data_IF_900879020906
#
_entry.id   IF_900879020906
#
_cell.length_a   1.000
_cell.length_b   1.000
_cell.length_c   1.000
_cell.angle_alpha   90.00
_cell.angle_beta   90.00
_cell.angle_gamma   90.00
#
_symmetry.space_group_name_H-M   'P 1'
#
loop_
_entity.id
_entity.type
_entity.pdbx_description
1 polymer ?
#
# COMPACT_ATOMS: atom_id res chain seq x y z
N UNK A 1 8.43 6.34 -14.38
CA UNK A 1 7.12 6.69 -13.76
C UNK A 1 6.09 5.89 -14.54
N UNK A 2 4.60 5.57 -13.99
CA UNK A 2 4.05 5.32 -14.33
C UNK A 2 2.52 5.93 -13.79
N UNK A 3 1.65 5.62 -15.37
CA UNK A 3 0.07 6.48 -15.67
C UNK A 3 -0.53 5.39 -15.21
N UNK A 4 -1.43 5.48 -13.49
CA UNK A 4 -2.54 5.10 -13.77
C UNK A 4 -3.81 5.56 -14.49
N UNK A 5 -4.28 4.31 -15.16
CA UNK A 5 -5.37 4.39 -16.12
C UNK A 5 -6.28 3.38 -16.29
N UNK A 6 -6.68 2.85 -17.86
CA UNK A 6 -6.91 1.75 -18.07
C UNK A 6 -7.22 0.82 -17.75
N UNK A 7 -5.85 -0.07 -17.41
CA UNK A 7 -5.51 -1.65 -16.54
C UNK A 7 -5.53 -1.41 -14.67
N UNK A 8 -5.07 -0.22 -14.52
CA UNK A 8 -4.62 -0.26 -13.03
C UNK A 8 -4.86 0.82 -12.44
N UNK A 9 -5.44 1.07 -11.53
CA UNK A 9 -5.42 2.22 -10.65
C UNK A 9 -4.47 1.99 -9.35
N UNK A 10 -3.77 2.74 -8.35
CA UNK A 10 -3.27 2.75 -7.32
C UNK A 10 -3.94 3.40 -6.03
N UNK A 11 -3.56 2.97 -4.65
CA UNK A 11 -4.26 3.17 -3.57
C UNK A 11 -3.23 3.25 -2.95
N UNK A 12 -3.01 4.37 -2.14
CA UNK A 12 -1.83 4.01 -1.08
C UNK A 12 -2.69 4.45 0.09
N UNK A 13 -1.83 3.73 1.58
CA UNK A 13 -2.92 3.53 2.91
C UNK A 13 -1.50 3.66 3.63
N UNK A 14 -1.69 4.70 4.81
CA UNK A 14 -1.08 5.40 5.48
C UNK A 14 -0.08 4.17 6.36
N UNK A 15 0.94 4.07 7.04
CA UNK A 15 1.84 3.10 7.38
C UNK A 15 1.36 2.64 8.84
N UNK A 16 1.01 3.29 9.81
CA UNK A 16 0.32 3.14 10.93
C UNK A 16 -0.91 2.34 10.43
N UNK A 17 -1.54 2.21 9.72
CA UNK A 17 -2.40 1.36 9.27
C UNK A 17 -2.49 0.07 8.67
N UNK A 18 -1.66 -0.06 8.04
CA UNK A 18 -0.45 -1.42 7.75
C UNK A 18 -0.17 -2.01 8.82
N UNK A 19 0.96 -1.12 9.12
CA UNK A 19 1.57 -1.84 10.79
C UNK A 19 0.61 -1.98 11.49
N UNK A 20 -0.40 -1.56 12.15
CA UNK A 20 -1.88 -1.88 13.00
C UNK A 20 -2.01 -3.17 12.43
N UNK A 21 -2.38 -3.32 10.84
CA UNK A 21 -2.75 -4.57 10.33
C UNK A 21 -2.11 -6.18 10.41
N UNK A 22 -1.33 -5.41 10.53
CA UNK A 22 0.25 -6.94 10.02
C UNK A 22 0.70 -6.73 11.69
N UNK A 23 0.35 -6.24 12.65
CA UNK A 23 1.15 -6.10 13.73
C UNK A 23 2.55 -6.54 13.69
N UNK A 24 3.08 -5.45 13.20
CA UNK A 24 4.58 -5.56 12.62
C UNK A 24 4.80 -3.54 12.71
N UNK A 25 6.60 -3.19 13.15
CA UNK A 25 7.03 -1.89 13.34
C UNK A 25 7.63 -1.60 12.31
N UNK A 26 7.53 -2.22 11.37
CA UNK A 26 8.51 -1.92 9.77
C UNK A 26 8.23 -2.26 8.75
N UNK A 27 8.08 -2.15 7.68
CA UNK A 27 7.73 -2.65 6.38
C UNK A 27 8.39 -3.76 6.02
N UNK A 28 9.62 -3.75 5.92
CA UNK A 28 10.32 -5.11 6.36
C UNK A 28 9.40 -6.45 6.86
N UNK A 29 8.87 -6.02 8.45
CA UNK A 29 8.23 -6.98 8.96
C UNK A 29 7.15 -7.31 8.65
N UNK A 30 6.25 -6.21 7.50
CA UNK A 30 5.08 -6.37 7.16
C UNK A 30 4.95 -7.35 5.78
N UNK A 31 6.40 -7.32 4.96
CA UNK A 31 6.12 -7.92 3.94
C UNK A 31 5.58 -9.26 3.56
N UNK A 32 6.35 -10.21 4.50
CA UNK A 32 5.96 -11.67 4.32
C UNK A 32 3.71 -11.77 4.63
N UNK A 33 3.58 -11.03 5.56
CA UNK A 33 2.23 -11.02 5.95
C UNK A 33 1.32 -10.52 4.43
N UNK A 34 2.26 -9.12 4.03
CA UNK A 34 1.59 -8.87 2.99
C UNK A 34 1.21 -9.41 1.94
N UNK A 35 2.82 -10.26 1.66
CA UNK A 35 2.54 -11.24 0.13
C UNK A 35 1.76 -12.32 0.20
N UNK A 36 1.32 -13.08 1.68
CA UNK A 36 0.49 -14.22 1.42
C UNK A 36 -0.88 -13.47 1.45
N UNK A 37 -1.18 -11.99 1.63
CA UNK A 37 -2.45 -11.42 1.56
C UNK A 37 -2.52 -10.99 0.06
N UNK A 38 -2.02 -10.61 -0.46
CA UNK A 38 -2.21 -9.01 -1.21
C UNK A 38 -2.45 -9.84 -2.74
N UNK A 39 -1.24 -10.77 -2.99
CA UNK A 39 -0.92 -11.33 -4.27
C UNK A 39 -0.51 -11.06 -5.39
N UNK A 40 0.02 -9.53 -5.17
CA UNK A 40 0.47 -8.45 -5.65
C UNK A 40 1.17 -7.05 -5.68
N UNK A 41 1.64 -6.30 -6.58
CA UNK A 41 2.59 -5.70 -5.84
C UNK A 41 2.75 -4.24 -5.25
N UNK A 42 3.12 -4.23 -4.39
CA UNK A 42 3.19 -2.94 -3.20
C UNK A 42 4.20 -2.20 -3.31
N UNK A 43 4.81 -1.29 -2.91
CA UNK A 43 6.23 -0.51 -2.50
C UNK A 43 5.70 0.67 -1.62
N UNK A 44 6.59 0.82 -0.37
CA UNK A 44 6.47 1.93 0.49
C UNK A 44 7.07 3.23 0.03
N UNK A 45 6.33 3.90 0.36
CA UNK A 45 7.00 5.06 0.05
C UNK A 45 7.58 6.28 1.38
N UNK A 46 8.63 6.62 1.97
CA UNK A 46 9.03 7.42 3.37
C UNK A 46 8.19 8.81 3.18
N UNK A 47 7.83 9.16 2.24
CA UNK A 47 8.01 11.24 2.13
C UNK A 47 6.22 11.32 1.97
N UNK A 48 5.45 10.19 1.93
CA UNK A 48 4.24 9.80 2.40
C UNK A 48 3.25 10.76 3.28
N UNK A 49 2.13 10.97 3.72
CA UNK A 49 1.06 11.00 5.00
C UNK A 49 2.01 12.03 5.84
N UNK A 50 2.52 13.10 5.76
CA UNK A 50 2.57 13.88 6.86
C UNK A 50 4.10 13.49 7.54
N UNK A 51 4.93 12.67 6.27
CA UNK A 51 6.44 11.99 6.60
C UNK A 51 6.51 10.58 7.57
N UNK A 52 5.35 10.27 7.80
CA UNK A 52 5.18 8.99 8.43
C UNK A 52 4.94 7.68 7.27
N UNK A 53 5.12 8.09 6.03
CA UNK A 53 5.19 7.06 5.25
C UNK A 53 3.85 6.45 4.95
N UNK A 54 4.13 5.69 3.64
CA UNK A 54 3.24 4.92 3.24
C UNK A 54 3.11 3.93 2.56
N UNK A 55 2.27 2.94 2.30
CA UNK A 55 2.38 1.80 1.49
C UNK A 55 1.18 2.50 0.34
N UNK A 56 1.54 1.93 -1.24
CA UNK A 56 0.99 1.78 -2.24
C UNK A 56 0.75 0.92 -2.89
N UNK A 57 -0.71 0.00 -3.09
CA UNK A 57 -0.66 -1.07 -3.73
C UNK A 57 -1.07 -0.85 -5.22
N UNK A 58 -0.85 -1.64 -6.46
CA UNK A 58 -1.18 -1.61 -7.25
C UNK A 58 -2.50 -2.35 -7.70
N UNK A 59 -3.59 -1.97 -8.42
CA UNK A 59 -4.85 -2.64 -8.13
C UNK A 59 -5.85 -2.67 -9.52
N UNK A 60 -6.71 -3.77 -9.84
CA UNK A 60 -7.14 -3.41 -11.34
C UNK A 60 -8.00 -2.07 -10.99
N UNK A 61 -8.21 -1.71 -12.26
CA UNK A 61 -8.67 -0.18 -12.72
C UNK A 61 -10.29 -0.03 -11.87
N UNK A 62 -11.53 -1.42 -12.02
CA UNK A 62 -12.60 -1.24 -11.55
C UNK A 62 -12.33 -1.09 -10.14
N UNK A 63 -11.29 -1.10 -9.18
CA UNK A 63 -10.97 -0.58 -7.99
C UNK A 63 -10.87 1.02 -7.39
N UNK A 64 -11.16 1.90 -8.73
CA UNK A 64 -11.21 3.16 -8.60
C UNK A 64 -12.55 4.16 -7.69
N UNK A 65 -13.60 2.78 -7.74
CA UNK A 65 -14.81 3.40 -6.91
C UNK A 65 -14.74 3.68 -5.31
N UNK A 66 -13.39 2.85 -5.03
CA UNK A 66 -12.97 3.05 -3.38
C UNK A 66 -12.92 4.10 -2.75
N UNK A 67 -13.94 3.85 -1.39
CA UNK A 67 -13.80 5.47 -0.63
C UNK A 67 -14.00 4.73 0.57
N UNK A 68 -12.92 4.82 1.15
CA UNK A 68 -12.81 4.38 2.72
C UNK A 68 -11.87 5.71 2.94
N UNK A 69 -12.43 6.28 4.51
CA UNK A 69 -11.32 7.08 5.32
C UNK A 69 -10.31 6.76 5.32
N UNK A 70 -8.77 7.84 5.59
CA UNK A 70 -7.87 7.45 5.48
C UNK A 70 -6.72 6.37 4.32
N UNK A 71 -7.71 6.43 2.92
CA UNK A 71 -7.45 5.66 1.84
C UNK A 71 -6.76 6.55 0.53
N UNK A 72 -5.96 7.14 0.46
CA UNK A 72 -5.56 7.76 -1.06
C UNK A 72 -5.94 6.71 -2.15
N UNK A 73 -7.21 7.07 -3.16
CA UNK A 73 -7.30 6.34 -4.22
C UNK A 73 -6.43 7.64 -5.37
N UNK A 74 -5.40 6.93 -6.14
CA UNK A 74 -4.79 8.07 -7.02
C UNK A 74 -5.90 8.14 -8.33
N UNK A 75 -5.93 9.40 -8.24
CA UNK A 75 -6.80 9.61 -9.97
C UNK A 75 -6.24 9.13 -10.95
N UNK A 76 -7.01 8.68 -11.53
CA UNK A 76 -6.55 8.17 -13.18
C UNK A 76 -5.17 9.01 -13.96
N UNK A 77 -4.61 8.96 -14.86
CA UNK A 77 -3.46 9.84 -15.29
C UNK A 77 -2.44 10.53 -13.93
N UNK A 78 -2.91 10.45 -12.61
CA UNK A 78 -1.85 10.77 -11.99
C UNK A 78 -0.39 10.48 -12.17
N UNK A 79 0.78 11.23 -11.81
CA UNK A 79 2.04 10.75 -12.38
C UNK A 79 2.59 10.33 -10.91
N UNK A 80 2.28 8.42 -11.04
CA UNK A 80 3.14 8.48 -9.86
C UNK A 80 4.19 7.54 -10.13
N UNK A 81 5.22 7.99 -8.66
CA UNK A 81 6.81 7.43 -9.09
C UNK A 81 6.70 6.21 -8.72
N UNK A 82 7.05 5.18 -8.92
CA UNK A 82 7.23 3.80 -8.59
C UNK A 82 8.60 3.25 -9.12
N UNK A 83 9.09 2.49 -7.97
CA UNK A 83 10.22 2.33 -8.05
C UNK A 83 10.98 1.35 -9.19
N UNK A 84 12.16 1.36 -9.47
CA UNK A 84 12.99 0.35 -10.16
C UNK A 84 12.54 -1.16 -10.05
N UNK A 85 12.26 -2.29 -10.13
CA UNK A 85 11.51 -3.19 -9.94
C UNK A 85 12.78 -4.06 -9.21
N UNK A 86 13.78 -3.31 -9.22
CA UNK A 86 14.90 -4.18 -8.45
C UNK A 86 15.50 -3.93 -6.96
N UNK A 87 14.49 -2.61 -6.53
CA UNK A 87 14.53 -1.51 -5.63
C UNK A 87 13.69 -2.13 -4.96
N UNK A 88 14.50 -2.95 -4.64
CA UNK A 88 13.44 -4.30 -3.03
C UNK A 88 14.12 -4.27 -1.73
N UNK A 89 15.00 -2.82 -0.78
CA UNK A 89 15.01 -2.68 -0.04
C UNK A 89 15.73 -1.30 0.33
N UNK A 90 15.28 -0.61 1.24
CA UNK A 90 15.36 1.15 1.46
C UNK A 90 16.49 1.67 0.86
N UNK A 91 16.20 2.66 0.20
CA UNK A 91 17.60 3.04 -0.42
C UNK A 91 17.32 4.56 -0.59
N UNK A 92 17.76 5.71 0.71
CA UNK A 92 17.82 6.61 0.67
C UNK A 92 16.24 7.30 1.23
N UNK A 93 15.61 8.08 0.50
CA UNK A 93 14.28 8.79 0.82
C UNK A 93 13.35 8.39 -0.23
N UNK A 94 13.73 7.38 -1.48
CA UNK A 94 12.75 6.76 -2.46
C UNK A 94 11.90 5.95 -1.79
N UNK A 95 11.41 5.60 -2.92
CA UNK A 95 10.08 4.62 -2.48
C UNK A 95 10.96 2.99 -3.13
N UNK A 96 10.28 2.00 -2.45
CA UNK A 96 11.42 0.57 -2.78
C UNK A 96 9.88 -0.53 -2.45
N UNK A 97 10.08 -1.62 -2.95
CA UNK A 97 9.65 -2.46 -3.44
C UNK A 97 9.24 -3.45 -2.51
N UNK A 98 7.91 -3.28 -1.62
CA UNK A 98 7.96 -4.34 0.08
C UNK A 98 7.07 -5.85 -1.03
N UNK A 99 6.93 -5.41 -2.10
CA UNK A 99 5.92 -6.76 -2.93
C UNK A 99 6.35 -6.28 -4.21
N UNK A 100 7.59 -7.14 -4.72
CA UNK A 100 7.63 -6.41 -6.63
C UNK A 100 6.72 -7.15 -7.16
N UNK A 101 6.51 -6.33 -8.11
CA UNK A 101 6.04 -7.10 -9.23
C UNK A 101 6.43 -8.12 -9.77
N UNK A 102 5.18 -9.61 -10.19
CA UNK A 102 5.99 -10.69 -10.67
C UNK A 102 5.51 -10.23 -12.33
N UNK A 103 6.45 -11.34 -13.02
CA UNK A 103 6.87 -11.65 -14.26
C UNK A 103 5.32 -11.59 -15.56
N UNK A 104 4.02 -11.81 -14.66
CA UNK A 104 2.57 -11.46 -14.91
C UNK A 104 1.54 -10.59 -14.40
N UNK A 105 2.62 -9.78 -14.13
CA UNK A 105 2.01 -8.08 -13.51
C UNK A 105 0.26 -8.78 -12.71
N UNK A 106 0.71 -9.36 -11.57
CA UNK A 106 -0.46 -9.87 -10.78
C UNK A 106 -0.83 -8.81 -10.28
N UNK A 107 -2.25 -8.17 -10.15
CA UNK A 107 -2.38 -6.97 -9.05
C UNK A 107 -3.27 -7.63 -7.74
N UNK A 108 -2.92 -6.61 -6.97
CA UNK A 108 -3.52 -6.69 -5.28
C UNK A 108 -4.83 -7.00 -5.71
N UNK A 109 -5.59 -7.92 -4.67
CA UNK A 109 -7.08 -8.26 -5.05
C UNK A 109 -7.41 -7.01 -4.16
N UNK A 110 -8.76 -6.48 -4.51
CA UNK A 110 -9.42 -5.18 -3.55
C UNK A 110 -9.89 -5.65 -2.78
N UNK A 111 -10.65 -6.59 -2.22
CA UNK A 111 -11.46 -7.06 -1.31
C UNK A 111 -10.17 -7.35 -0.11
N UNK A 112 -8.90 -7.54 -0.70
CA UNK A 112 -8.05 -8.27 0.79
C UNK A 112 -7.45 -6.86 1.01
N UNK A 113 -7.17 -5.70 0.45
CA UNK A 113 -6.66 -4.28 0.44
C UNK A 113 -7.94 -3.98 1.37
N UNK A 114 -8.99 -4.38 1.30
CA UNK A 114 -9.84 -3.35 2.03
C UNK A 114 -10.06 -4.27 3.04
N UNK A 115 -10.04 -5.54 3.27
CA UNK A 115 -9.76 -6.39 4.54
C UNK A 115 -8.56 -5.68 5.62
N UNK A 116 -7.47 -5.67 5.14
CA UNK A 116 -5.98 -5.02 5.75
C UNK A 116 -6.56 -3.71 6.44
N UNK A 117 -7.14 -2.82 5.47
CA UNK A 117 -6.83 -1.26 5.71
C UNK A 117 -8.42 -1.37 7.26
N UNK A 118 -9.10 -2.14 6.85
CA UNK A 118 -10.34 -2.06 8.17
C UNK A 118 -9.67 -2.84 9.75
N UNK A 119 -9.10 -3.38 9.06
CA UNK A 119 -8.53 -4.27 10.39
C UNK A 119 -7.53 -3.51 10.91
N UNK A 120 -6.68 -2.94 10.17
CA UNK A 120 -5.77 -1.74 10.77
C UNK A 120 -6.18 -1.04 11.55
N UNK A 121 -7.36 0.00 11.22
CA UNK A 121 -7.91 0.72 11.50
C UNK A 121 -9.21 0.48 12.98
N UNK A 122 -9.46 -0.80 12.87
CA UNK A 122 -10.25 -1.37 14.13
C UNK A 122 -9.47 -1.45 15.10
N UNK A 123 -7.49 -2.07 15.20
CA UNK A 123 -6.55 -1.71 15.70
C UNK A 123 -6.53 -0.27 16.63
N UNK A 124 -6.42 0.25 15.70
CA UNK A 124 -5.42 1.48 15.92
C UNK A 124 -7.17 2.46 17.18
N UNK A 125 -7.67 1.90 16.88
CA UNK A 125 -9.80 2.31 17.47
C UNK A 125 -9.14 1.43 18.82
N UNK A 126 -8.66 0.38 19.09
CA UNK A 126 -8.84 -0.01 20.12
C UNK A 126 -7.54 -0.23 20.94
N UNK A 127 -6.80 0.33 20.45
CA UNK A 127 -5.21 1.10 21.43
C UNK A 127 -5.26 2.59 21.94
N UNK A 128 -6.36 2.91 21.08
CA UNK A 128 -7.03 4.40 21.66
C UNK A 128 -7.61 4.31 22.66
N UNK A 129 -7.85 3.88 23.76
CA UNK A 129 -8.80 4.04 24.90
C UNK A 129 -8.53 5.35 25.23
N UNK A 130 -8.77 6.27 25.44
CA UNK A 130 -8.57 7.31 26.61
C UNK A 130 -8.87 6.80 28.10
N UNK A 131 -7.95 7.07 28.77
CA UNK A 131 -7.60 7.32 30.24
C UNK A 131 -8.10 8.21 30.51
#
# INVERSE_FOLDING_TARGET
MLRPGAWYTAVSVPAEVVHAACEAASPEDCAPVLASLLDGPVFYGPVGFRQEGGYTALLPSAASDWREPSVVVLPARAELLVPAPEVLAPCGEGPWWVIPPDRHMRLCTPARLKGIVRRGRERIAAGGEPS
#
